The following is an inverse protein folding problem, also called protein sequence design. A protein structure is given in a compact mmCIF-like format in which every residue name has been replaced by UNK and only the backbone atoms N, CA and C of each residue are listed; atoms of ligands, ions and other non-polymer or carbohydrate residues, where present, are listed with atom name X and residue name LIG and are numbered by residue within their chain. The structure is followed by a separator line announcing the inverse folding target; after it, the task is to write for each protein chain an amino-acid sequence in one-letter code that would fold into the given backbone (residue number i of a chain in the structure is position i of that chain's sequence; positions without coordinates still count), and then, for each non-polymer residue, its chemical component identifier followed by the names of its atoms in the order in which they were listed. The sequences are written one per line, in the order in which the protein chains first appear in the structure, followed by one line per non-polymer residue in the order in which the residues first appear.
data_IF_988197615499
#
_entry.id   IF_988197615499
#
_cell.length_a   1.000
_cell.length_b   1.000
_cell.length_c   1.000
_cell.angle_alpha   90.00
_cell.angle_beta   90.00
_cell.angle_gamma   90.00
#
_symmetry.space_group_name_H-M   'P 1'
#
loop_
_entity.id
_entity.type
_entity.pdbx_description
1 polymer ?
#
# COMPACT_ATOMS: atom_id res chain seq x y z
N UNK A 1 -12.80 -17.42 -11.47
CA UNK A 1 -12.04 -18.86 -12.04
C UNK A 1 -11.60 -19.70 -11.25
N UNK A 2 -11.72 -21.07 -11.30
CA UNK A 2 -11.06 -21.83 -10.75
C UNK A 2 -9.24 -22.32 -11.25
N UNK A 3 -8.84 -22.43 -10.50
CA UNK A 3 -7.05 -22.19 -10.83
C UNK A 3 -6.33 -23.42 -10.21
N UNK A 4 -5.86 -24.65 -10.51
CA UNK A 4 -4.67 -25.49 -9.84
C UNK A 4 -3.69 -25.23 -10.24
N UNK A 5 -2.75 -24.93 -9.31
CA UNK A 5 -0.88 -24.90 -9.36
C UNK A 5 -0.36 -25.45 -8.20
N UNK A 6 0.89 -26.26 -8.58
CA UNK A 6 1.83 -27.07 -8.05
C UNK A 6 2.65 -25.60 -7.30
N UNK A 7 3.07 -25.76 -5.76
CA UNK A 7 3.38 -25.10 -4.69
C UNK A 7 3.81 -25.58 -3.05
N UNK A 8 4.72 -25.26 -3.00
CA UNK A 8 5.94 -25.78 -1.83
C UNK A 8 4.57 -25.39 -0.64
N UNK A 9 4.77 -26.90 0.19
CA UNK A 9 3.71 -26.96 1.41
C UNK A 9 4.36 -25.70 2.41
N UNK A 10 5.83 -25.49 2.12
CA UNK A 10 6.09 -24.14 3.17
C UNK A 10 5.41 -22.93 2.97
N UNK A 11 5.65 -22.57 1.69
CA UNK A 11 5.18 -21.68 1.54
C UNK A 11 3.28 -21.60 1.41
N UNK A 12 2.66 -22.46 1.17
CA UNK A 12 0.87 -22.32 1.50
C UNK A 12 0.65 -22.29 3.15
N UNK A 13 1.59 -22.93 4.33
CA UNK A 13 1.77 -22.62 5.36
C UNK A 13 1.51 -21.19 5.44
N UNK A 14 2.66 -20.43 4.68
CA UNK A 14 3.22 -19.16 5.83
C UNK A 14 2.21 -17.99 5.01
N UNK A 15 1.24 -18.11 3.46
CA UNK A 15 0.41 -18.01 2.96
C UNK A 15 -0.70 -17.56 3.74
N UNK A 16 -1.27 -18.93 3.96
CA UNK A 16 -2.58 -18.95 5.51
C UNK A 16 -2.25 -18.24 6.51
N UNK A 17 -1.00 -18.48 6.88
CA UNK A 17 -0.45 -17.39 8.36
C UNK A 17 -0.96 -15.95 8.26
N UNK A 18 -0.45 -15.66 6.99
CA UNK A 18 -0.38 -13.88 6.54
C UNK A 18 -1.61 -13.34 6.20
N UNK A 19 -2.50 -14.38 6.01
CA UNK A 19 -4.05 -14.37 5.23
C UNK A 19 -4.75 -13.89 7.05
N UNK A 20 -4.45 -14.93 8.05
CA UNK A 20 -4.77 -14.92 9.20
C UNK A 20 -4.75 -13.62 10.09
N UNK A 21 -3.48 -12.97 10.03
CA UNK A 21 -2.92 -11.95 10.43
C UNK A 21 -3.08 -10.88 9.79
N UNK A 22 -3.32 -10.72 8.22
CA UNK A 22 -4.15 -9.79 8.17
C UNK A 22 -5.75 -9.59 8.13
N UNK A 23 -6.42 -10.27 8.59
CA UNK A 23 -7.33 -10.67 8.53
C UNK A 23 -8.81 -10.64 7.24
N UNK A 24 -7.61 -11.12 6.33
CA UNK A 24 -7.92 -11.38 4.65
C UNK A 24 -7.82 -13.09 4.78
N UNK A 25 -8.91 -13.38 3.22
CA UNK A 25 -9.04 -14.59 2.66
C UNK A 25 -7.37 -15.17 2.19
N UNK A 26 -7.28 -16.26 2.08
CA UNK A 26 -5.98 -17.09 1.46
C UNK A 26 -6.38 -16.25 -0.08
N UNK A 27 -7.13 -16.39 -0.46
CA UNK A 27 -7.60 -16.39 -2.34
C UNK A 27 -7.12 -14.65 -2.25
N UNK A 28 -7.57 -13.60 -1.14
CA UNK A 28 -7.35 -12.45 -1.65
C UNK A 28 -5.98 -11.62 -1.32
N UNK A 29 -5.10 -12.81 -0.78
CA UNK A 29 -3.31 -12.83 -0.20
C UNK A 29 -3.38 -12.75 -1.55
N UNK A 30 -3.39 -14.36 -2.68
CA UNK A 30 -2.88 -14.64 -3.85
C UNK A 30 -3.00 -13.79 -5.17
N UNK A 31 -4.31 -12.97 -4.81
CA UNK A 31 -5.07 -12.50 -5.77
C UNK A 31 -4.15 -11.10 -5.56
N UNK A 32 -3.97 -10.56 -4.39
CA UNK A 32 -3.39 -9.36 -4.51
C UNK A 32 -1.39 -9.65 -4.80
N UNK A 33 -0.67 -10.27 -4.93
CA UNK A 33 0.30 -10.56 -4.61
C UNK A 33 0.76 -10.76 -6.18
N UNK A 34 -0.33 -11.37 -6.84
CA UNK A 34 -0.27 -11.97 -8.44
C UNK A 34 -0.56 -10.57 -9.35
N UNK A 35 -1.52 -9.60 -8.65
CA UNK A 35 -1.36 -8.36 -9.87
C UNK A 35 -0.45 -7.45 -8.99
N UNK A 36 0.68 -7.40 -8.14
CA UNK A 36 1.95 -6.81 -7.94
C UNK A 36 2.91 -7.60 -9.05
N UNK A 37 3.23 -8.71 -8.76
CA UNK A 37 3.94 -9.41 -9.77
C UNK A 37 3.67 -9.08 -11.43
N UNK A 38 2.56 -8.59 -11.72
CA UNK A 38 2.06 -8.38 -13.09
C UNK A 38 1.85 -6.72 -13.23
N UNK A 39 1.94 -6.32 -12.82
CA UNK A 39 2.12 -4.45 -12.37
C UNK A 39 3.68 -4.35 -12.98
N UNK A 40 3.64 -3.72 -14.18
CA UNK A 40 4.76 -3.46 -14.89
C UNK A 40 5.72 -2.27 -13.42
N UNK A 41 6.85 -2.78 -12.89
CA UNK A 41 7.94 -2.56 -12.99
C UNK A 41 8.21 -0.72 -13.07
N UNK A 42 7.76 -0.05 -13.05
CA UNK A 42 7.54 1.38 -13.62
C UNK A 42 6.30 2.14 -13.13
N UNK A 43 5.09 1.36 -12.54
CA UNK A 43 3.75 1.98 -12.39
C UNK A 43 3.61 1.77 -10.85
N UNK A 44 4.05 2.54 -10.36
CA UNK A 44 3.97 3.14 -8.97
C UNK A 44 3.32 4.60 -9.66
N UNK A 45 1.99 4.70 -9.82
CA UNK A 45 1.02 5.56 -10.02
C UNK A 45 2.11 6.48 -10.91
N UNK A 46 2.38 6.62 -12.24
CA UNK A 46 3.04 7.10 -13.46
C UNK A 46 2.41 8.48 -13.62
N UNK A 47 1.73 8.82 -13.02
CA UNK A 47 1.04 10.19 -12.86
C UNK A 47 1.35 10.93 -11.66
N UNK A 48 2.13 10.93 -11.27
CA UNK A 48 2.87 11.64 -10.09
C UNK A 48 4.31 12.13 -10.16
N UNK A 49 4.64 12.58 -10.63
CA UNK A 49 6.03 13.19 -10.28
C UNK A 49 6.50 13.09 -8.98
N UNK A 50 7.48 12.27 -8.81
CA UNK A 50 7.89 11.65 -7.44
C UNK A 50 7.29 12.67 -6.11
N UNK A 51 6.31 12.66 -5.32
CA UNK A 51 5.26 13.50 -4.84
C UNK A 51 6.57 13.63 -3.18
N UNK A 52 7.36 13.33 -3.29
CA UNK A 52 8.26 13.18 -2.59
C UNK A 52 9.85 13.75 -2.75
N UNK A 53 10.27 14.93 -2.12
CA UNK A 53 11.99 15.12 -2.49
C UNK A 53 12.63 14.52 -1.31
N UNK A 54 13.88 14.63 -1.74
CA UNK A 54 14.51 14.36 0.16
C UNK A 54 15.79 15.19 0.54
N UNK A 55 15.35 15.71 1.74
CA UNK A 55 16.09 16.37 2.65
C UNK A 55 17.88 15.91 2.55
N UNK A 56 18.29 16.93 3.00
CA UNK A 56 20.28 16.95 3.15
C UNK A 56 20.37 16.03 3.97
N UNK A 57 19.57 15.30 5.13
CA UNK A 57 19.58 14.46 5.95
C UNK A 57 19.33 13.12 5.36
N UNK A 58 19.01 13.03 4.28
CA UNK A 58 18.75 11.51 3.34
C UNK A 58 17.00 11.57 3.61
N UNK A 59 16.48 12.24 4.60
CA UNK A 59 14.63 11.82 4.69
C UNK A 59 13.93 12.60 3.35
N UNK A 60 12.98 11.68 3.87
CA UNK A 60 12.17 11.71 2.42
C UNK A 60 10.64 12.81 2.82
N UNK A 61 10.31 13.93 2.05
CA UNK A 61 9.42 14.80 2.39
C UNK A 61 8.25 15.02 1.24
N UNK A 62 7.22 14.91 1.49
CA UNK A 62 6.31 15.59 0.67
C UNK A 62 6.23 16.55 -0.22
N UNK A 63 6.44 16.62 -1.96
CA UNK A 63 6.20 18.12 -2.42
C UNK A 63 5.23 19.19 -1.83
N UNK A 64 5.31 20.34 -1.93
CA UNK A 64 4.59 20.92 -1.37
C UNK A 64 3.29 21.38 -2.44
N UNK A 65 1.89 20.78 -1.98
CA UNK A 65 0.74 21.11 -3.28
C UNK A 65 0.34 22.44 -3.06
N UNK A 66 1.14 23.54 -3.79
CA UNK A 66 0.57 24.79 -4.01
C UNK A 66 -0.02 25.23 -2.73
N UNK A 67 0.34 25.85 -1.68
CA UNK A 67 0.09 26.47 -1.27
C UNK A 67 -0.98 26.15 0.27
N UNK A 68 -1.58 25.38 0.48
CA UNK A 68 -2.41 24.75 1.36
C UNK A 68 -1.74 24.28 2.81
N UNK A 69 -1.20 25.07 3.48
CA UNK A 69 -0.83 24.70 4.93
C UNK A 69 -1.79 23.93 5.55
N UNK A 70 -1.25 22.71 6.56
CA UNK A 70 -2.59 21.73 6.63
C UNK A 70 -2.50 22.31 8.15
N UNK A 71 -3.31 22.97 8.98
CA UNK A 71 -3.27 23.35 10.08
C UNK A 71 -3.73 22.40 11.03
N UNK A 72 -3.61 22.61 12.37
CA UNK A 72 -4.05 21.59 13.33
C UNK A 72 -5.57 21.49 13.07
N UNK A 73 -6.41 22.75 12.99
CA UNK A 73 -8.05 22.58 13.19
C UNK A 73 -8.04 21.67 11.66
N UNK A 74 -7.88 21.79 10.75
CA UNK A 74 -8.00 20.59 9.58
C UNK A 74 -7.60 19.26 10.01
N UNK A 75 -6.85 19.32 10.82
CA UNK A 75 -6.64 17.42 11.58
C UNK A 75 -7.50 17.23 12.34
N UNK A 76 -8.34 18.03 13.48
CA UNK A 76 -9.13 17.33 13.97
C UNK A 76 -10.45 17.37 13.33
N UNK A 77 -11.03 18.85 12.12
CA UNK A 77 -12.02 17.88 11.55
C UNK A 77 -12.08 16.92 10.46
N UNK A 78 -10.81 16.28 10.20
CA UNK A 78 -10.85 15.40 9.18
C UNK A 78 -10.76 13.94 10.60
N UNK A 79 -10.51 13.96 11.77
CA UNK A 79 -10.30 13.15 12.66
C UNK A 79 -11.84 13.02 12.99
N UNK A 80 -12.47 13.75 13.41
CA UNK A 80 -13.55 13.78 13.96
C UNK A 80 -14.94 12.94 12.22
N UNK A 81 -14.52 13.68 11.18
CA UNK A 81 -15.32 12.85 9.95
C UNK A 81 -14.89 11.24 10.02
N UNK A 82 -13.27 10.95 10.36
CA UNK A 82 -13.14 9.36 10.10
C UNK A 82 -13.53 9.16 11.73
N UNK A 83 -14.23 9.64 12.32
CA UNK A 83 -14.75 9.01 13.70
C UNK A 83 -13.11 8.48 15.10
N UNK A 84 -12.58 8.72 14.20
CA UNK A 84 -11.09 8.74 15.28
C UNK A 84 -10.66 9.57 16.16
#
# INVERSE_FOLDING_TARGET
MKTTMDIDDSLLIAAKATAARRRMTLKAVVEHALRREIEPVGYGRSDAECCYEVNERGMPYLKSSGGKQMTSEMVYDLMDEEGI
#
